data_IF_990470605226
#
_entry.id   IF_990470605226
#
_cell.length_a   1.000
_cell.length_b   1.000
_cell.length_c   1.000
_cell.angle_alpha   90.00
_cell.angle_beta   90.00
_cell.angle_gamma   90.00
#
_symmetry.space_group_name_H-M   'P 1'
#
loop_
_entity.id
_entity.type
_entity.pdbx_description
1 polymer ?
#
# COMPACT_ATOMS: atom_id res chain seq x y z
N UNK A 1 -12.94 10.60 -43.63
CA UNK A 1 -11.37 9.95 -43.01
C UNK A 1 -11.46 10.06 -41.59
N UNK A 2 -11.67 8.79 -41.04
CA UNK A 2 -11.36 8.30 -39.52
C UNK A 2 -10.21 7.84 -39.08
N UNK A 3 -9.57 8.49 -38.40
CA UNK A 3 -8.51 7.98 -38.00
C UNK A 3 -8.77 7.73 -36.97
N UNK A 4 -8.66 6.28 -36.88
CA UNK A 4 -8.78 5.11 -35.51
C UNK A 4 -7.36 5.15 -34.81
N UNK A 5 -7.06 5.33 -34.17
CA UNK A 5 -6.06 5.44 -32.94
C UNK A 5 -5.97 4.49 -32.23
N UNK A 6 -5.49 3.17 -32.18
CA UNK A 6 -5.05 2.12 -31.31
C UNK A 6 -4.26 2.75 -30.31
N UNK A 7 -4.84 2.24 -28.94
CA UNK A 7 -4.18 2.41 -28.20
C UNK A 7 -3.27 0.91 -27.63
N UNK A 8 -2.49 0.97 -28.24
CA UNK A 8 -1.43 -0.35 -27.33
C UNK A 8 -1.12 0.09 -25.95
N UNK A 9 -2.26 -1.39 -25.49
CA UNK A 9 -1.77 -1.64 -23.97
C UNK A 9 -0.61 -1.89 -23.57
N UNK A 10 0.12 -1.40 -22.53
CA UNK A 10 1.48 -1.36 -22.31
C UNK A 10 1.58 -3.22 -21.82
N UNK A 11 2.53 -3.40 -22.25
CA UNK A 11 2.31 -5.27 -21.67
C UNK A 11 2.99 -4.86 -20.92
N UNK A 12 2.98 -5.77 -19.70
CA UNK A 12 3.36 -5.73 -18.05
C UNK A 12 4.92 -6.81 -18.19
N UNK A 13 5.77 -6.64 -17.62
CA UNK A 13 7.13 -6.71 -17.69
C UNK A 13 7.16 -8.35 -17.37
N UNK A 14 7.91 -9.16 -18.32
CA UNK A 14 7.84 -10.57 -18.17
C UNK A 14 9.04 -10.70 -16.74
N UNK A 15 8.80 -11.25 -15.60
CA UNK A 15 9.44 -11.61 -15.12
C UNK A 15 9.94 -12.80 -15.48
N UNK A 16 11.52 -12.93 -16.14
CA UNK A 16 12.03 -14.11 -16.06
C UNK A 16 12.70 -14.99 -15.04
N UNK A 17 11.83 -16.40 -14.34
CA UNK A 17 12.20 -17.14 -12.84
C UNK A 17 13.90 -17.70 -13.57
N UNK A 18 14.68 -17.23 -12.76
CA UNK A 18 16.24 -17.87 -12.92
C UNK A 18 15.85 -18.64 -11.61
N UNK A 19 15.73 -20.62 -11.87
CA UNK A 19 15.87 -21.02 -11.23
C UNK A 19 17.15 -21.71 -10.73
N UNK A 20 17.95 -21.25 -9.90
CA UNK A 20 19.24 -21.92 -9.12
C UNK A 20 18.62 -21.82 -7.47
N UNK A 21 17.94 -22.42 -6.66
CA UNK A 21 18.00 -22.38 -5.16
C UNK A 21 19.90 -22.97 -4.99
N UNK A 22 20.54 -22.03 -4.41
CA UNK A 22 21.76 -22.50 -3.43
C UNK A 22 20.87 -22.35 -2.04
N UNK A 23 21.66 -23.17 -1.06
CA UNK A 23 20.79 -23.28 0.05
C UNK A 23 21.49 -22.40 1.17
N UNK A 24 22.41 -21.29 0.57
CA UNK A 24 23.03 -20.07 1.59
C UNK A 24 22.24 -18.57 1.07
N UNK A 25 21.09 -18.52 -0.08
CA UNK A 25 20.55 -17.60 0.18
C UNK A 25 19.51 -17.22 1.01
N UNK A 26 19.90 -15.77 1.82
CA UNK A 26 18.80 -15.25 2.66
C UNK A 26 18.31 -14.41 1.81
N UNK A 27 16.93 -14.05 2.03
CA UNK A 27 16.30 -12.82 1.22
C UNK A 27 15.74 -12.08 2.31
N UNK A 28 15.24 -10.42 1.56
CA UNK A 28 14.35 -9.71 2.50
C UNK A 28 13.12 -9.64 1.84
N UNK A 29 11.93 -9.13 2.64
CA UNK A 29 10.51 -9.44 1.87
C UNK A 29 9.96 -7.89 2.15
N UNK A 30 9.90 -7.09 1.21
CA UNK A 30 9.02 -5.64 1.28
C UNK A 30 7.71 -6.12 0.97
N UNK A 31 7.18 -5.99 2.26
CA UNK A 31 5.19 -5.16 2.03
C UNK A 31 5.01 -3.87 1.89
N UNK A 32 4.51 -3.62 0.70
CA UNK A 32 4.44 -2.35 0.40
C UNK A 32 2.52 -2.33 0.47
N UNK A 33 2.38 -1.62 0.85
CA UNK A 33 0.49 -1.66 2.01
C UNK A 33 0.14 0.07 0.29
N UNK A 34 0.02 -0.19 -0.61
CA UNK A 34 -0.27 0.99 -1.45
C UNK A 34 -2.09 1.16 -1.83
N UNK A 35 -2.33 2.27 -1.86
CA UNK A 35 -4.35 2.84 -1.80
C UNK A 35 -4.85 2.02 -2.46
N UNK A 36 -4.37 1.36 -3.43
CA UNK A 36 -5.39 0.80 -4.43
C UNK A 36 -4.94 -0.92 -4.65
N UNK A 37 -3.71 -1.54 -3.64
CA UNK A 37 -3.02 -3.25 -4.04
C UNK A 37 -2.23 -2.80 -2.73
N UNK A 38 -2.14 -4.18 -2.38
CA UNK A 38 -0.78 -4.68 -1.56
C UNK A 38 0.19 -5.82 -2.17
N UNK A 39 1.60 -5.47 -2.12
CA UNK A 39 1.98 -6.02 -2.79
C UNK A 39 3.41 -6.65 -2.11
N UNK A 40 3.99 -7.52 -2.38
CA UNK A 40 4.90 -8.53 -1.48
C UNK A 40 6.33 -8.16 -2.42
N UNK A 41 7.46 -7.87 -1.95
CA UNK A 41 8.42 -7.66 -2.73
C UNK A 41 9.80 -9.15 -2.62
N UNK A 42 10.55 -9.64 -3.29
CA UNK A 42 11.40 -10.32 -2.55
C UNK A 42 12.65 -9.65 -3.33
N UNK A 43 13.79 -9.06 -2.25
CA UNK A 43 15.00 -8.70 -2.06
C UNK A 43 16.21 -10.04 -1.74
N UNK A 44 17.25 -10.10 -2.83
CA UNK A 44 18.25 -11.10 -2.29
C UNK A 44 19.23 -9.55 -1.64
N UNK A 45 20.46 -10.74 -1.22
CA UNK A 45 21.63 -9.86 -0.64
C UNK A 45 22.32 -8.63 -1.28
N UNK A 46 22.19 -9.14 -2.38
CA UNK A 46 22.89 -7.87 -3.63
C UNK A 46 21.82 -6.50 -3.86
N UNK A 47 20.70 -6.70 -3.01
CA UNK A 47 19.75 -6.06 -3.26
C UNK A 47 18.79 -6.36 -4.87
N UNK A 48 19.10 -7.27 -5.34
CA UNK A 48 17.85 -7.26 -6.40
C UNK A 48 17.12 -7.88 -6.03
N UNK A 49 15.71 -7.33 -6.94
CA UNK A 49 14.37 -8.14 -6.90
C UNK A 49 14.26 -9.28 -7.53
N UNK A 50 13.79 -10.42 -6.89
CA UNK A 50 14.02 -12.06 -7.75
C UNK A 50 12.49 -12.34 -7.27
N UNK A 51 11.21 -11.31 -7.19
CA UNK A 51 9.98 -11.98 -7.30
C UNK A 51 8.90 -10.37 -6.68
N UNK A 52 7.73 -10.33 -7.58
CA UNK A 52 7.20 -9.71 -6.69
C UNK A 52 5.39 -10.02 -6.97
N UNK A 53 4.68 -10.03 -5.92
CA UNK A 53 3.40 -10.34 -5.97
C UNK A 53 2.40 -9.30 -5.77
N UNK A 54 1.46 -9.06 -6.46
CA UNK A 54 0.62 -7.70 -6.00
C UNK A 54 -1.10 -8.43 -6.41
N UNK A 55 -1.99 -7.57 -5.61
CA UNK A 55 -3.24 -8.13 -5.29
C UNK A 55 -3.85 -6.58 -4.99
N UNK A 56 -5.14 -6.14 -5.43
CA UNK A 56 -6.10 -5.42 -5.47
C UNK A 56 -6.98 -5.47 -4.72
N UNK A 57 -7.24 -4.62 -3.89
CA UNK A 57 -8.43 -4.20 -2.91
C UNK A 57 -9.61 -3.69 -3.25
N UNK A 58 -10.31 -3.79 -2.86
CA UNK A 58 -11.76 -2.85 -2.96
C UNK A 58 -11.55 -1.64 -2.40
N UNK A 59 -12.21 -0.48 -3.07
CA UNK A 59 -12.41 0.96 -2.89
C UNK A 59 -13.78 1.12 -2.65
N UNK A 60 -14.10 1.94 -1.36
CA UNK A 60 -15.71 2.49 -0.88
C UNK A 60 -15.84 3.69 -0.88
N UNK A 61 -16.89 3.82 -1.57
CA UNK A 61 -17.06 5.82 -2.03
C UNK A 61 -18.46 5.82 -1.48
N UNK A 62 -18.56 5.45 0.09
CA UNK A 62 -20.02 6.04 0.45
C UNK A 62 -21.11 7.63 0.36
N UNK A 63 -19.93 8.29 -0.10
CA UNK A 63 -20.68 9.97 -0.54
C UNK A 63 -19.84 10.33 -1.90
N UNK A 64 -19.76 10.89 -2.77
CA UNK A 64 -19.21 12.09 -2.99
C UNK A 64 -17.96 12.66 -2.71
N UNK A 65 -16.63 12.00 -3.08
CA UNK A 65 -15.43 12.77 -2.22
C UNK A 65 -14.95 11.91 -0.96
N UNK A 66 -15.80 11.04 -0.83
CA UNK A 66 -15.63 9.76 0.87
C UNK A 66 -14.82 8.89 0.12
N UNK A 67 -13.16 8.82 0.49
CA UNK A 67 -13.07 7.26 0.32
C UNK A 67 -12.89 6.49 1.49
N UNK A 68 -13.20 5.10 1.25
CA UNK A 68 -12.90 4.28 2.84
C UNK A 68 -12.01 2.78 1.76
N UNK A 69 -11.90 1.96 2.87
CA UNK A 69 -11.44 1.21 2.58
C UNK A 69 -11.80 0.05 4.05
N UNK A 70 -12.11 -1.49 3.95
CA UNK A 70 -12.24 -2.21 4.85
C UNK A 70 -11.17 -2.65 5.38
N UNK A 71 -10.70 -2.31 6.55
CA UNK A 71 -9.65 -2.70 7.02
C UNK A 71 -8.94 -4.38 6.82
N UNK A 72 -10.05 -5.03 6.92
CA UNK A 72 -10.15 -6.84 7.06
C UNK A 72 -9.40 -6.82 5.33
N UNK A 73 -10.00 -6.30 4.36
CA UNK A 73 -9.67 -6.36 2.78
C UNK A 73 -8.02 -6.02 2.63
N UNK A 74 -7.84 -5.21 3.84
CA UNK A 74 -6.42 -4.08 3.79
C UNK A 74 -5.75 -5.53 3.91
N UNK A 75 -5.60 -5.62 5.43
CA UNK A 75 -5.25 -7.35 5.71
C UNK A 75 -5.12 -8.50 5.17
N UNK A 76 -6.06 -8.81 4.57
CA UNK A 76 -6.26 -10.16 4.03
C UNK A 76 -5.60 -10.18 2.77
N UNK A 77 -5.41 -9.23 1.44
CA UNK A 77 -5.15 -9.48 0.27
C UNK A 77 -3.50 -9.11 0.76
N UNK A 78 -3.00 -8.17 1.77
CA UNK A 78 -1.25 -7.77 2.25
C UNK A 78 -0.80 -9.89 2.52
N UNK A 79 -1.66 -10.36 3.69
CA UNK A 79 -1.51 -11.57 3.93
C UNK A 79 -1.73 -12.68 2.18
N UNK A 80 -2.61 -12.45 1.47
CA UNK A 80 -2.72 -13.50 0.59
C UNK A 80 -1.02 -12.67 -0.35
N UNK A 81 -0.68 -11.73 -0.71
CA UNK A 81 0.68 -11.36 -1.48
C UNK A 81 1.79 -11.53 -0.78
N UNK A 82 1.87 -11.54 0.39
CA UNK A 82 2.82 -12.55 1.05
C UNK A 82 3.20 -13.80 1.19
N UNK A 83 2.01 -14.99 0.98
CA UNK A 83 1.42 -16.59 0.88
C UNK A 83 1.99 -16.62 -0.95
N UNK A 84 1.18 -15.73 -1.26
CA UNK A 84 1.57 -16.13 -2.87
C UNK A 84 3.19 -15.72 -3.49
N UNK A 85 3.98 -15.10 -2.51
CA UNK A 85 4.90 -14.90 -2.99
C UNK A 85 6.42 -16.06 -2.26
N UNK A 86 5.83 -16.45 -0.87
CA UNK A 86 6.50 -17.47 -0.46
C UNK A 86 6.25 -19.00 -1.47
N UNK A 87 5.19 -19.29 -1.36
CA UNK A 87 4.60 -20.78 -2.52
C UNK A 87 5.31 -20.10 -3.31
N UNK A 88 4.91 -19.55 -4.18
CA UNK A 88 5.83 -19.54 -5.58
C UNK A 88 6.99 -19.38 -5.86
N UNK A 89 7.65 -19.27 -4.88
CA UNK A 89 9.23 -18.90 -4.92
C UNK A 89 9.79 -20.07 -3.93
N UNK A 90 9.13 -21.14 -3.47
CA UNK A 90 9.36 -22.33 -2.91
C UNK A 90 10.11 -21.76 -1.12
N UNK A 91 9.77 -20.73 -0.81
CA UNK A 91 10.43 -20.44 0.38
C UNK A 91 10.26 -20.51 1.89
N UNK A 92 10.74 -20.95 2.79
CA UNK A 92 10.45 -21.14 4.35
C UNK A 92 10.96 -20.12 5.13
N UNK A 93 10.61 -19.89 6.42
CA UNK A 93 10.95 -18.93 7.22
C UNK A 93 11.89 -18.63 6.99
N UNK A 94 12.91 -19.94 7.34
CA UNK A 94 14.69 -20.07 7.73
C UNK A 94 15.43 -19.20 6.04
N UNK A 95 14.67 -19.00 4.73
CA UNK A 95 14.79 -18.27 3.97
C UNK A 95 14.88 -16.63 3.95
N UNK A 96 14.38 -16.39 4.96
CA UNK A 96 13.77 -15.02 5.58
C UNK A 96 14.58 -14.18 6.41
N UNK A 97 15.63 -13.25 5.51
CA UNK A 97 16.16 -12.71 7.27
C UNK A 97 15.68 -11.55 7.60
N UNK A 98 14.20 -10.56 7.38
CA UNK A 98 13.81 -9.92 7.85
C UNK A 98 12.30 -9.29 7.07
N UNK A 99 11.58 -8.96 7.23
CA UNK A 99 10.46 -7.96 6.57
C UNK A 99 10.23 -6.96 6.92
N UNK A 100 10.68 -5.91 5.79
CA UNK A 100 10.27 -4.31 6.18
C UNK A 100 8.79 -3.96 5.45
N UNK A 101 7.91 -3.28 6.44
CA UNK A 101 6.60 -2.98 5.93
C UNK A 101 6.45 -1.31 5.57
N UNK A 102 6.26 -1.05 4.62
CA UNK A 102 5.60 0.36 4.12
C UNK A 102 3.95 0.38 4.20
N UNK A 103 3.74 1.39 5.46
CA UNK A 103 2.17 2.20 4.85
C UNK A 103 1.54 2.58 3.82
N UNK A 104 0.31 2.34 4.13
CA UNK A 104 -0.49 3.73 3.52
C UNK A 104 -0.79 4.77 4.27
N UNK A 105 0.30 6.07 4.41
CA UNK A 105 0.40 7.26 5.09
C UNK A 105 -1.13 7.52 5.10
N UNK A 106 -1.42 8.99 6.38
CA UNK A 106 -2.50 9.54 6.80
C UNK A 106 -3.84 8.06 6.98
N UNK A 107 -3.81 7.40 6.36
CA UNK A 107 -5.03 6.91 6.11
C UNK A 107 -5.67 5.94 8.23
N UNK A 108 -6.63 6.28 8.09
CA UNK A 108 -6.71 6.58 9.77
C UNK A 108 -7.62 4.88 10.10
N UNK A 109 -6.88 4.16 10.37
CA UNK A 109 -8.19 2.91 11.45
C UNK A 109 -8.35 2.90 12.34
N UNK A 110 -9.66 2.70 13.19
CA UNK A 110 -9.14 2.65 15.04
C UNK A 110 -10.16 1.23 15.04
N UNK A 111 -9.33 -0.17 15.80
CA UNK A 111 -10.48 -1.09 16.24
C UNK A 111 -10.19 -0.97 17.90
N UNK A 112 -11.24 -2.50 17.73
CA UNK A 112 -11.11 -2.59 19.38
C UNK A 112 -9.67 -3.45 19.70
N UNK A 113 -8.93 -3.12 20.80
CA UNK A 113 -8.23 -3.82 21.13
C UNK A 113 -7.68 -4.89 21.56
N UNK A 114 -9.03 -5.80 22.03
CA UNK A 114 -9.00 -6.82 22.69
C UNK A 114 -9.68 -7.72 21.50
N UNK A 115 -10.73 -7.66 20.71
CA UNK A 115 -11.13 -8.56 19.83
C UNK A 115 -10.30 -8.43 18.17
N UNK A 116 -9.86 -7.20 18.24
CA UNK A 116 -9.20 -7.18 16.67
C UNK A 116 -9.74 -6.55 15.62
N UNK A 117 -11.38 -6.06 16.03
CA UNK A 117 -12.31 -5.73 15.31
C UNK A 117 -12.38 -4.52 15.45
N UNK A 118 -12.37 -3.74 13.56
CA UNK A 118 -12.17 -2.47 13.17
C UNK A 118 -13.83 -1.71 13.51
N UNK A 119 -13.59 -0.52 14.20
CA UNK A 119 -14.79 0.00 14.79
C UNK A 119 -15.57 0.52 13.40
N UNK A 120 -15.18 0.68 12.45
CA UNK A 120 -15.24 1.72 11.15
C UNK A 120 -14.55 1.45 9.94
N UNK A 121 -14.92 1.54 8.72
CA UNK A 121 -13.97 1.53 7.53
C UNK A 121 -12.82 2.60 7.41
N UNK A 122 -11.10 2.11 7.39
CA UNK A 122 -10.75 3.10 7.07
C UNK A 122 -10.80 4.18 6.66
N UNK A 123 -10.69 5.14 6.97
CA UNK A 123 -10.61 6.48 6.15
C UNK A 123 -9.39 6.62 5.42
N UNK A 124 -9.79 6.35 4.46
CA UNK A 124 -8.25 7.26 3.37
C UNK A 124 -7.75 8.19 3.19
N UNK A 125 -6.33 8.67 3.30
CA UNK A 125 -5.94 9.67 2.71
C UNK A 125 -6.38 11.16 1.85
N UNK A 126 -7.05 10.01 0.76
CA UNK A 126 -7.57 10.80 -0.37
C UNK A 126 -9.23 11.42 -0.21
N UNK A 127 -9.87 11.10 0.91
CA UNK A 127 -11.25 11.45 1.35
C UNK A 127 -11.07 12.76 2.07
N UNK A 128 -12.16 13.22 0.61
CA UNK A 128 -12.33 15.20 1.30
C UNK A 128 -13.55 14.97 2.27
N UNK A 129 -13.65 14.27 3.37
CA UNK A 129 -14.84 14.71 4.43
C UNK A 129 -14.48 15.76 5.53
N UNK A 130 -12.83 16.10 5.05
CA UNK A 130 -12.52 17.09 6.24
C UNK A 130 -12.62 18.61 5.00
N UNK A 131 -12.55 18.48 4.43
CA UNK A 131 -12.08 19.56 3.37
C UNK A 131 -12.61 21.01 4.26
N UNK A 132 -14.23 21.31 4.70
CA UNK A 132 -14.21 22.33 4.77
C UNK A 132 -13.96 22.65 6.37
N UNK A 133 -13.40 21.91 7.48
CA UNK A 133 -12.36 22.09 8.44
C UNK A 133 -11.29 22.51 8.40
N UNK A 134 -10.62 21.61 6.78
CA UNK A 134 -9.71 22.00 6.78
C UNK A 134 -9.33 23.61 6.14
N UNK A 135 -10.47 23.71 5.57
CA UNK A 135 -10.42 25.11 4.78
C UNK A 135 -10.70 26.40 5.43
N UNK A 136 -11.34 26.19 6.36
CA UNK A 136 -11.67 27.09 7.49
C UNK A 136 -10.19 27.18 8.54
N UNK A 137 -9.69 26.26 8.56
CA UNK A 137 -7.92 26.42 9.56
C UNK A 137 -7.32 26.78 8.54
N UNK A 138 -7.27 27.03 7.00
CA UNK A 138 -5.94 27.15 6.31
C UNK A 138 -6.27 29.26 6.39
N UNK A 139 -7.48 29.68 6.70
CA UNK A 139 -7.66 31.23 6.93
C UNK A 139 -6.61 31.75 8.19
N UNK A 140 -6.26 30.90 8.94
CA UNK A 140 -5.11 31.11 10.06
C UNK A 140 -4.14 31.19 9.59
N UNK A 141 -3.04 32.03 8.73
CA UNK A 141 -2.06 31.87 8.49
C UNK A 141 -0.86 31.65 9.75
N UNK A 142 -1.17 32.21 10.74
CA UNK A 142 -0.24 31.46 11.90
C UNK A 142 -0.08 30.11 12.00
N UNK A 143 -1.56 29.73 12.19
CA UNK A 143 -1.00 28.37 12.31
C UNK A 143 -0.94 27.36 10.86
N UNK A 144 -1.34 27.79 9.81
CA UNK A 144 -0.48 27.03 8.81
C UNK A 144 1.01 27.43 8.58
N UNK A 145 1.73 28.60 9.08
CA UNK A 145 3.12 28.57 9.13
C UNK A 145 3.53 27.67 10.05
N UNK A 146 3.17 27.16 11.43
CA UNK A 146 3.48 26.22 12.58
C UNK A 146 3.66 25.16 12.12
N UNK A 147 2.26 24.60 11.25
CA UNK A 147 2.40 22.94 11.20
C UNK A 147 3.67 23.53 10.06
N UNK A 148 3.39 23.77 8.99
CA UNK A 148 4.60 23.80 7.74
C UNK A 148 6.12 23.74 8.44
N UNK A 149 6.35 25.02 9.25
CA UNK A 149 7.56 24.84 10.53
C UNK A 149 7.99 23.40 10.87
N UNK A 150 6.93 22.70 11.64
CA UNK A 150 6.80 21.63 12.63
C UNK A 150 7.19 20.17 11.56
N UNK A 151 6.45 20.16 10.80
CA UNK A 151 5.67 19.18 9.79
C UNK A 151 6.81 18.95 8.45
N UNK A 152 7.00 20.44 7.77
CA UNK A 152 7.17 20.40 6.40
C UNK A 152 5.63 20.22 5.50
N UNK A 153 4.52 19.67 5.78
CA UNK A 153 3.37 19.33 5.25
C UNK A 153 2.90 21.32 5.60
N UNK A 154 1.73 20.85 4.76
CA UNK A 154 0.76 21.98 4.61
C UNK A 154 -0.50 20.92 5.02
N UNK A 155 -1.67 21.70 5.57
CA UNK A 155 -3.02 21.09 6.25
C UNK A 155 -3.72 20.92 4.52
N UNK A 156 -3.88 19.65 4.76
CA UNK A 156 -4.90 19.16 3.63
C UNK A 156 -5.99 18.19 4.20
N UNK A 157 -7.00 17.90 3.24
CA UNK A 157 -8.06 17.30 3.78
C UNK A 157 -8.10 15.61 3.73
#
# INVERSE_FOLDING_TARGET
>A
MSAQGTRQAAQAPEILFDQASNSQDSYVIALDQGTTSSRAVLVDRSGAIRAITQSPFPQIFPRPGWVEHDPKDILSSQLKVLTELLVSQGLSPEDIDSIGITNQRETTIVWNRHTGEPVHNAIVWQCRRTAEAIDELKQDETIVEEIRSRTGLIPDA
#
